data_IF_866729817150
#
_entry.id   IF_866729817150
#
_cell.length_a   1.000
_cell.length_b   1.000
_cell.length_c   1.000
_cell.angle_alpha   90.00
_cell.angle_beta   90.00
_cell.angle_gamma   90.00
#
_symmetry.space_group_name_H-M   'P 1'
#
loop_
_entity.id
_entity.type
_entity.pdbx_description
1 polymer ?
#
# COMPACT_ATOMS: atom_id res chain seq x y z
N UNK A 1 1.23 -8.58 19.83
CA UNK A 1 1.44 -7.52 19.15
C UNK A 1 -0.24 -8.81 17.71
N UNK A 2 -0.03 -10.44 17.46
CA UNK A 2 -0.92 -10.44 17.08
C UNK A 2 -2.48 -9.85 17.39
N UNK A 3 -3.21 -10.50 18.60
CA UNK A 3 -4.35 -9.90 18.86
C UNK A 3 -4.67 -8.52 19.23
N UNK A 4 -3.32 -7.72 19.49
CA UNK A 4 -3.67 -6.33 20.11
C UNK A 4 -2.95 -5.40 19.24
N UNK A 5 -2.61 -5.70 17.99
CA UNK A 5 -1.89 -4.36 16.91
C UNK A 5 -1.41 -3.39 17.66
N UNK A 6 -0.25 -4.52 18.93
CA UNK A 6 0.55 -3.19 19.42
C UNK A 6 2.18 -4.61 19.79
N UNK A 7 3.43 -3.60 19.80
CA UNK A 7 4.85 -4.09 20.40
C UNK A 7 4.76 -4.67 21.49
N UNK A 8 5.48 -5.39 22.45
CA UNK A 8 5.74 -5.48 23.30
C UNK A 8 5.91 -4.23 24.39
N UNK A 9 6.35 -3.35 24.01
CA UNK A 9 6.74 -2.25 25.07
C UNK A 9 5.66 -1.19 24.29
N UNK A 10 4.16 -1.65 24.24
CA UNK A 10 2.79 -0.81 23.77
C UNK A 10 2.80 -0.13 22.91
N UNK A 11 4.16 -0.16 21.32
CA UNK A 11 3.54 0.95 20.06
C UNK A 11 2.44 0.18 19.08
N UNK A 12 1.72 1.13 18.39
CA UNK A 12 0.89 0.38 17.35
C UNK A 12 1.58 -0.26 16.51
N UNK A 13 1.59 -1.08 15.91
CA UNK A 13 2.04 -2.13 14.89
C UNK A 13 1.30 -2.99 14.32
N UNK A 14 0.74 -2.49 13.04
CA UNK A 14 0.30 -3.48 11.97
C UNK A 14 -0.11 -5.16 11.88
N UNK A 15 1.53 -5.51 11.45
CA UNK A 15 1.21 -7.07 10.82
C UNK A 15 2.60 -6.98 11.43
N UNK A 16 2.40 -8.66 11.69
CA UNK A 16 3.81 -9.52 11.98
C UNK A 16 4.91 -9.33 10.93
N UNK A 17 6.26 -8.72 11.01
CA UNK A 17 7.15 -9.14 10.52
C UNK A 17 8.26 -10.18 10.68
N UNK A 18 8.45 -11.27 10.23
CA UNK A 18 8.94 -12.13 10.59
C UNK A 18 10.63 -12.66 9.79
N UNK A 19 11.53 -13.22 10.53
CA UNK A 19 12.36 -14.47 9.72
C UNK A 19 11.89 -15.85 10.39
N UNK A 20 11.97 -16.60 9.04
CA UNK A 20 11.36 -17.90 9.48
C UNK A 20 12.50 -18.92 8.90
N UNK A 21 12.66 -20.41 9.38
CA UNK A 21 13.34 -21.33 9.21
C UNK A 21 12.82 -22.12 9.50
N UNK A 22 13.37 -23.79 8.48
CA UNK A 22 13.53 -24.55 9.24
C UNK A 22 14.11 -25.48 9.59
N UNK A 23 15.47 -24.84 9.56
CA UNK A 23 16.22 -25.01 10.21
C UNK A 23 16.52 -25.28 11.82
N UNK A 24 16.72 -26.77 12.59
CA UNK A 24 16.58 -27.30 13.79
C UNK A 24 17.74 -26.67 14.75
N UNK A 25 18.91 -26.75 13.85
CA UNK A 25 20.28 -26.43 14.38
C UNK A 25 20.35 -24.91 15.10
N UNK A 26 19.85 -24.34 14.58
CA UNK A 26 19.83 -22.39 14.84
C UNK A 26 19.39 -22.39 16.27
N UNK A 27 20.22 -21.49 17.35
CA UNK A 27 19.86 -21.75 18.33
C UNK A 27 19.80 -20.08 19.02
N UNK A 28 19.18 -20.07 20.34
CA UNK A 28 20.17 -18.50 20.56
C UNK A 28 21.39 -17.87 20.42
N UNK A 29 21.67 -17.23 20.34
CA UNK A 29 23.37 -16.88 20.65
C UNK A 29 23.85 -16.89 19.21
N UNK A 30 23.06 -17.40 17.89
CA UNK A 30 23.91 -17.75 17.04
C UNK A 30 23.73 -16.30 16.01
N UNK A 31 24.72 -16.37 15.17
CA UNK A 31 24.98 -15.18 14.64
C UNK A 31 24.51 -15.39 12.81
N UNK A 32 23.23 -15.15 12.18
CA UNK A 32 23.45 -15.43 10.99
C UNK A 32 22.98 -14.59 10.13
N UNK A 33 23.66 -14.79 8.58
CA UNK A 33 24.15 -13.99 7.67
C UNK A 33 22.97 -13.93 6.96
N UNK A 34 21.79 -12.99 6.77
CA UNK A 34 20.96 -13.28 5.79
C UNK A 34 21.26 -12.41 4.34
N UNK A 35 21.20 -13.31 3.48
CA UNK A 35 21.63 -12.98 1.99
C UNK A 35 20.57 -13.01 1.17
N UNK A 36 20.40 -11.84 0.37
CA UNK A 36 19.20 -12.29 -0.88
C UNK A 36 19.84 -12.40 -2.39
N UNK A 37 19.66 -13.61 -3.17
CA UNK A 37 20.46 -13.24 -4.80
C UNK A 37 21.71 -12.88 -4.64
N UNK A 38 22.28 -13.96 -3.32
CA UNK A 38 24.06 -13.24 -3.16
C UNK A 38 24.31 -12.22 -2.44
N UNK A 39 23.78 -11.38 -2.49
CA UNK A 39 24.02 -10.07 -1.70
C UNK A 39 23.81 -10.46 -0.60
N UNK A 40 25.03 -9.90 0.56
CA UNK A 40 24.80 -9.90 1.97
C UNK A 40 23.96 -8.43 2.46
N UNK A 41 22.87 -8.95 2.88
CA UNK A 41 22.12 -7.71 3.35
C UNK A 41 22.52 -7.19 5.02
N UNK A 42 22.51 -8.29 6.23
CA UNK A 42 22.58 -7.98 7.39
C UNK A 42 23.09 -9.23 8.08
N UNK A 43 23.49 -8.92 9.53
CA UNK A 43 23.71 -10.24 10.26
C UNK A 43 22.80 -10.09 10.89
N UNK A 44 21.43 -11.41 11.70
CA UNK A 44 20.53 -11.52 12.53
C UNK A 44 21.60 -12.04 13.56
N UNK A 45 21.60 -11.82 14.77
CA UNK A 45 21.97 -12.47 16.03
C UNK A 45 20.64 -12.71 16.92
N UNK A 46 20.69 -14.00 17.00
CA UNK A 46 19.24 -14.98 17.57
C UNK A 46 18.84 -14.55 19.07
N UNK A 47 17.64 -13.97 19.39
CA UNK A 47 17.69 -13.41 21.02
C UNK A 47 16.43 -14.41 20.62
N UNK A 48 15.55 -14.65 20.17
CA UNK A 48 14.39 -15.89 20.38
C UNK A 48 14.50 -16.74 19.02
N UNK A 49 13.73 -18.09 19.25
CA UNK A 49 13.35 -19.70 18.30
C UNK A 49 11.80 -19.83 18.79
N UNK A 50 10.82 -19.08 18.57
CA UNK A 50 9.68 -20.57 18.59
C UNK A 50 8.85 -20.81 17.50
N UNK A 51 8.16 -22.20 17.99
CA UNK A 51 6.83 -22.40 16.56
C UNK A 51 5.64 -21.72 16.92
N UNK A 52 5.55 -21.08 15.64
CA UNK A 52 4.18 -19.81 15.78
C UNK A 52 3.26 -20.72 15.86
N UNK A 53 2.09 -20.50 16.52
CA UNK A 53 0.60 -20.91 16.59
C UNK A 53 -0.18 -19.84 14.95
N UNK A 54 0.20 -20.53 13.83
CA UNK A 54 -0.13 -20.01 12.40
C UNK A 54 -1.79 -19.75 12.96
N UNK A 55 -2.44 -20.08 13.14
CA UNK A 55 -3.89 -20.28 13.15
C UNK A 55 -4.52 -19.49 13.76
N UNK A 56 -3.63 -19.17 15.30
CA UNK A 56 -3.90 -17.36 15.94
C UNK A 56 -3.50 -16.05 14.83
N UNK A 57 -1.77 -16.34 14.11
CA UNK A 57 -1.96 -15.64 13.87
C UNK A 57 -2.72 -15.14 12.97
N UNK A 58 -3.02 -15.92 11.95
CA UNK A 58 -3.84 -15.72 10.54
C UNK A 58 -5.28 -15.79 11.46
N UNK A 59 -6.20 -15.87 12.30
CA UNK A 59 -7.15 -15.19 13.15
C UNK A 59 -7.30 -13.73 13.58
N UNK A 60 -6.10 -13.43 13.87
CA UNK A 60 -5.30 -12.49 14.74
C UNK A 60 -5.51 -11.33 13.81
N UNK A 61 -4.92 -11.68 13.18
CA UNK A 61 -4.29 -10.45 11.73
C UNK A 61 -4.83 -10.54 11.06
N UNK A 62 -5.63 -11.59 10.21
CA UNK A 62 -6.15 -11.25 8.62
C UNK A 62 -8.06 -11.43 8.86
N UNK A 63 -8.73 -11.52 10.66
CA UNK A 63 -9.71 -12.12 10.62
C UNK A 63 -10.36 -13.37 10.25
N UNK A 64 -9.55 -14.32 9.63
CA UNK A 64 -10.31 -15.10 9.12
C UNK A 64 -8.78 -16.54 9.11
N UNK A 65 -9.25 -17.72 9.17
CA UNK A 65 -8.85 -19.20 8.64
C UNK A 65 -8.36 -19.55 7.25
N UNK A 66 -9.29 -18.73 6.59
CA UNK A 66 -9.63 -19.52 4.59
C UNK A 66 -8.01 -19.08 4.48
N UNK A 67 -7.99 -19.96 3.93
CA UNK A 67 -6.40 -20.07 2.70
C UNK A 67 -6.97 -19.52 1.45
N UNK A 68 -8.08 -18.75 1.39
CA UNK A 68 -8.64 -17.85 0.08
C UNK A 68 -8.28 -16.74 0.22
N UNK A 69 -7.58 -16.94 1.75
CA UNK A 69 -7.24 -14.83 1.70
C UNK A 69 -5.52 -15.40 1.49
N UNK A 70 -5.13 -14.26 0.84
CA UNK A 70 -3.51 -14.39 0.06
C UNK A 70 -2.13 -14.29 1.82
N UNK A 71 -2.91 -14.00 2.92
CA UNK A 71 -1.74 -14.04 3.57
C UNK A 71 -2.08 -14.91 4.40
N UNK A 72 -3.27 -15.92 4.61
CA UNK A 72 -3.33 -17.03 5.26
C UNK A 72 -3.19 -17.76 4.03
N UNK A 73 -2.77 -18.02 3.06
CA UNK A 73 -2.65 -19.22 2.09
C UNK A 73 -0.57 -19.34 2.36
N UNK A 74 -0.09 -17.59 2.42
CA UNK A 74 1.27 -17.15 2.80
C UNK A 74 1.42 -18.18 3.72
N UNK A 75 0.81 -17.61 5.10
CA UNK A 75 0.88 -18.81 6.64
C UNK A 75 1.39 -19.87 6.62
N UNK A 76 0.37 -20.60 5.97
CA UNK A 76 0.27 -21.99 5.66
C UNK A 76 1.07 -22.86 4.94
N UNK A 77 1.39 -21.70 3.94
CA UNK A 77 2.06 -23.04 2.63
C UNK A 77 3.19 -22.36 2.74
N UNK A 78 4.00 -21.12 2.87
CA UNK A 78 5.00 -20.63 2.47
C UNK A 78 6.18 -20.25 3.59
N UNK A 79 5.21 -20.26 5.26
CA UNK A 79 6.20 -19.62 6.14
C UNK A 79 6.73 -21.33 6.38
N UNK A 80 8.09 -21.43 7.31
CA UNK A 80 8.42 -22.28 8.03
C UNK A 80 8.34 -22.52 9.40
N UNK A 81 8.40 -23.55 9.66
CA UNK A 81 8.60 -23.94 11.08
C UNK A 81 8.78 -23.18 12.34
N UNK A 82 9.68 -22.30 12.09
CA UNK A 82 10.08 -21.73 13.62
C UNK A 82 10.61 -20.07 13.05
N UNK A 83 10.00 -19.49 13.64
CA UNK A 83 10.30 -17.85 13.58
C UNK A 83 11.52 -17.67 14.68
N UNK A 84 12.54 -16.47 14.35
CA UNK A 84 13.16 -15.94 14.65
C UNK A 84 13.52 -14.59 15.04
N UNK A 85 13.43 -14.11 15.92
CA UNK A 85 13.93 -13.05 16.95
C UNK A 85 14.77 -12.79 17.19
N UNK A 86 15.28 -11.05 16.85
CA UNK A 86 16.93 -10.56 17.41
C UNK A 86 17.18 -9.03 16.90
N UNK A 87 18.01 -9.22 17.07
CA UNK A 87 19.26 -7.88 16.52
C UNK A 87 19.31 -8.10 15.63
N UNK A 88 19.38 -7.05 14.39
CA UNK A 88 20.02 -6.74 13.25
C UNK A 88 20.78 -5.94 13.02
N UNK A 89 22.11 -6.25 12.50
CA UNK A 89 23.09 -5.60 11.86
C UNK A 89 23.20 -5.27 10.17
N UNK A 90 22.52 -4.44 10.24
CA UNK A 90 22.48 -4.04 8.77
C UNK A 90 23.86 -3.88 7.71
N UNK A 91 24.22 -4.24 6.86
CA UNK A 91 25.02 -4.84 5.80
C UNK A 91 25.01 -3.88 4.52
N UNK A 92 24.22 -4.25 3.87
CA UNK A 92 23.55 -3.20 2.40
C UNK A 92 22.37 -2.98 2.44
N UNK A 93 21.29 -2.42 1.73
CA UNK A 93 20.48 -1.80 1.03
C UNK A 93 20.18 -3.11 0.13
N UNK A 94 18.95 -4.17 -0.21
CA UNK A 94 18.88 -5.00 -0.83
C UNK A 94 18.73 -4.18 -2.86
N UNK A 95 19.61 -4.23 -3.52
CA UNK A 95 19.09 -4.10 -5.36
C UNK A 95 17.90 -4.32 -5.27
N UNK A 96 17.44 -2.71 -5.64
CA UNK A 96 16.29 -2.90 -6.34
C UNK A 96 16.16 -2.57 -7.93
N UNK A 97 14.80 -3.06 -8.45
CA UNK A 97 14.44 -2.47 -9.71
C UNK A 97 14.10 -0.91 -10.03
N UNK A 98 13.72 -0.37 -8.93
CA UNK A 98 13.30 1.07 -9.06
C UNK A 98 13.97 1.60 -7.92
N UNK A 99 13.96 2.85 -7.64
CA UNK A 99 14.95 3.79 -6.61
C UNK A 99 13.82 3.56 -5.32
N UNK A 100 14.57 3.09 -4.42
CA UNK A 100 14.19 3.30 -2.88
C UNK A 100 14.81 4.11 -1.94
N UNK A 101 14.37 5.34 -2.20
CA UNK A 101 14.52 6.43 -0.95
C UNK A 101 14.27 5.70 0.78
N UNK A 102 15.65 5.93 1.36
CA UNK A 102 15.02 5.69 2.64
C UNK A 102 13.88 7.12 3.46
N UNK A 103 13.35 6.79 4.21
CA UNK A 103 12.55 8.00 5.14
C UNK A 103 13.37 8.89 5.57
N UNK A 104 14.71 9.11 5.89
CA UNK A 104 15.53 10.19 5.88
C UNK A 104 15.54 11.02 4.29
N UNK A 105 15.76 10.16 3.09
CA UNK A 105 15.76 10.84 2.01
C UNK A 105 15.15 11.39 1.48
N UNK A 106 13.72 10.89 1.94
CA UNK A 106 12.22 11.65 1.56
C UNK A 106 12.29 12.44 2.41
N UNK A 107 11.95 12.36 3.18
CA UNK A 107 12.00 13.91 3.88
C UNK A 107 12.54 15.00 4.09
N UNK A 108 13.68 14.60 3.46
CA UNK A 108 14.91 15.92 3.75
C UNK A 108 14.39 16.33 2.26
N UNK A 109 13.67 15.65 1.33
CA UNK A 109 12.38 16.52 0.15
C UNK A 109 11.47 17.19 0.43
N UNK A 110 10.72 16.78 1.52
CA UNK A 110 9.36 17.20 1.81
C UNK A 110 9.85 19.17 2.47
N UNK A 111 8.38 19.49 1.99
CA UNK A 111 8.67 21.04 2.72
C UNK A 111 8.92 21.12 4.28
N UNK A 112 9.32 21.99 5.10
CA UNK A 112 9.21 21.98 6.05
C UNK A 112 8.07 22.40 7.12
N UNK A 113 7.73 22.02 7.74
CA UNK A 113 6.34 22.40 8.76
C UNK A 113 5.02 22.81 8.10
N UNK A 114 5.47 21.87 6.59
CA UNK A 114 3.57 21.73 6.32
C UNK A 114 3.35 20.39 6.42
N UNK A 115 1.93 20.27 5.48
CA UNK A 115 1.32 19.20 5.80
C UNK A 115 2.12 18.46 4.82
N UNK A 116 1.57 17.02 4.78
CA UNK A 116 2.20 16.07 3.63
C UNK A 116 1.13 15.22 3.49
N UNK A 117 0.69 15.00 2.77
CA UNK A 117 -1.08 14.29 2.40
C UNK A 117 -0.06 12.70 1.71
N UNK A 118 -0.22 11.65 2.57
CA UNK A 118 -0.07 10.73 1.63
C UNK A 118 -1.06 9.86 0.58
N UNK A 119 -0.34 9.39 -0.69
CA UNK A 119 -1.79 8.19 -1.26
C UNK A 119 -0.88 6.99 -1.63
N UNK A 120 -1.73 6.20 -1.12
CA UNK A 120 -1.25 4.57 -1.48
C UNK A 120 -1.59 4.32 -2.40
N UNK A 121 -1.23 3.60 -3.78
CA UNK A 121 -1.52 2.51 -4.63
C UNK A 121 -1.29 1.31 -4.90
N UNK A 122 -1.45 0.51 -5.66
CA UNK A 122 -1.22 -0.65 -6.03
C UNK A 122 -0.91 -1.00 -7.39
N UNK A 123 -1.79 0.16 -8.08
CA UNK A 123 -2.16 -0.36 -9.34
C UNK A 123 -1.88 1.22 -10.52
N UNK A 124 -1.13 1.02 -11.66
CA UNK A 124 -1.37 2.27 -12.30
C UNK A 124 -2.60 3.63 -12.16
N UNK A 125 -1.57 4.56 -11.60
CA UNK A 125 -2.70 5.60 -11.59
C UNK A 125 -3.57 6.49 -12.59
N UNK A 126 -5.00 6.00 -12.52
CA UNK A 126 -5.88 6.47 -13.42
C UNK A 126 -6.47 7.94 -13.31
N UNK A 127 -7.11 8.23 -14.25
CA UNK A 127 -7.66 10.29 -13.64
C UNK A 127 -8.80 10.00 -12.48
N UNK A 128 -9.34 9.16 -11.99
CA UNK A 128 -9.95 9.06 -10.93
C UNK A 128 -9.12 9.02 -9.83
N UNK A 129 -8.18 8.66 -9.71
CA UNK A 129 -7.04 8.60 -8.64
C UNK A 129 -6.31 9.94 -8.40
N UNK A 130 -5.84 10.63 -9.43
CA UNK A 130 -5.26 11.75 -9.96
C UNK A 130 -6.05 13.06 -9.19
N UNK A 131 -7.64 13.12 -9.39
CA UNK A 131 -8.21 13.98 -8.84
C UNK A 131 -8.63 13.78 -7.54
N UNK A 132 -8.37 12.40 -7.10
CA UNK A 132 -8.84 12.07 -5.66
C UNK A 132 -7.88 12.63 -4.73
N UNK A 133 -6.39 12.62 -5.08
CA UNK A 133 -5.30 12.78 -4.27
C UNK A 133 -5.15 14.76 -4.48
N UNK A 134 -5.30 14.91 -5.80
CA UNK A 134 -4.89 16.46 -5.71
C UNK A 134 -6.43 17.09 -4.94
N UNK A 135 -7.50 16.85 -4.64
CA UNK A 135 -8.69 17.23 -4.14
C UNK A 135 -8.35 17.45 -2.70
N UNK A 136 -7.80 15.75 -2.27
CA UNK A 136 -7.06 15.81 -1.01
C UNK A 136 -6.31 17.55 -0.48
N UNK A 137 -5.83 17.22 -0.93
CA UNK A 137 -5.06 19.12 -0.84
C UNK A 137 -6.24 20.18 -0.40
N UNK A 138 -7.25 20.01 -0.51
CA UNK A 138 -7.80 21.13 -0.27
C UNK A 138 -9.25 20.56 0.36
N UNK A 139 -8.48 19.14 1.44
CA UNK A 139 -9.81 19.11 2.56
C UNK A 139 -9.43 19.76 3.81
N UNK A 140 -10.47 20.34 4.33
CA UNK A 140 -10.61 20.85 5.52
C UNK A 140 -9.81 21.08 6.51
N UNK A 141 -9.29 19.95 6.61
CA UNK A 141 -7.94 19.59 7.99
C UNK A 141 -6.05 19.24 7.09
N UNK A 142 -6.61 20.03 6.06
CA UNK A 142 -5.18 19.86 5.35
C UNK A 142 -4.43 21.53 5.01
N UNK A 143 -3.46 22.05 5.23
CA UNK A 143 -3.07 23.25 5.03
C UNK A 143 -3.12 23.69 3.80
N UNK A 144 -3.26 25.45 3.52
CA UNK A 144 -2.86 25.35 2.08
C UNK A 144 -1.70 25.31 1.18
N UNK A 145 -0.83 25.17 1.92
CA UNK A 145 0.71 24.81 0.96
C UNK A 145 1.17 23.11 1.32
N UNK A 146 -0.15 22.40 1.16
CA UNK A 146 0.43 21.26 1.46
C UNK A 146 0.78 20.59 0.68
N UNK A 147 1.64 19.13 0.45
CA UNK A 147 1.81 18.90 -0.48
C UNK A 147 1.40 16.98 -0.58
N UNK A 148 1.24 16.63 -1.63
CA UNK A 148 0.53 15.06 -1.37
C UNK A 148 1.79 14.27 -2.02
N UNK A 149 2.20 13.47 -0.95
CA UNK A 149 3.43 12.49 -1.08
C UNK A 149 2.48 10.98 -2.10
N UNK A 150 2.31 11.06 -3.36
CA UNK A 150 2.18 9.75 -4.11
C UNK A 150 3.24 8.61 -3.62
N UNK A 151 2.82 7.57 -2.91
CA UNK A 151 4.10 7.09 -2.61
C UNK A 151 3.72 5.02 -2.66
N UNK A 152 3.24 5.12 -4.40
CA UNK A 152 2.85 3.55 -4.34
C UNK A 152 3.56 2.40 -4.40
N UNK A 153 3.21 0.99 -3.45
CA UNK A 153 3.74 -0.01 -3.21
C UNK A 153 4.64 -0.59 -4.90
N UNK A 154 5.44 -1.15 -4.51
CA UNK A 154 6.19 -1.20 -5.92
C UNK A 154 6.92 -2.57 -5.79
N UNK A 155 6.50 -3.01 -4.52
CA UNK A 155 7.04 -4.67 -4.08
C UNK A 155 5.90 -5.93 -4.78
N UNK A 156 5.47 -6.93 -4.19
CA UNK A 156 4.71 -7.67 -4.61
C UNK A 156 3.60 -7.53 -4.02
N UNK A 157 2.43 -7.84 -5.05
CA UNK A 157 1.02 -7.57 -3.88
C UNK A 157 0.32 -8.91 -4.27
N UNK A 158 -0.62 -8.66 -5.30
CA UNK A 158 -1.49 -10.09 -6.07
C UNK A 158 -0.87 -10.38 -7.31
N UNK A 159 -0.93 -11.82 -7.01
CA UNK A 159 -0.79 -12.64 -8.26
C UNK A 159 -1.13 -12.29 -9.85
N UNK A 160 -2.06 -11.55 -10.26
CA UNK A 160 -2.82 -10.84 -10.92
C UNK A 160 -2.53 -9.72 -11.36
N UNK A 161 -1.89 -8.62 -10.43
CA UNK A 161 -1.48 -7.31 -10.01
C UNK A 161 -0.37 -7.28 -11.12
N UNK A 162 -0.50 -6.19 -12.00
CA UNK A 162 0.82 -5.77 -13.29
C UNK A 162 2.12 -5.63 -11.50
N UNK A 163 3.56 -6.26 -12.46
CA UNK A 163 4.63 -6.57 -12.33
C UNK A 163 5.32 -4.73 -11.67
N UNK A 164 5.70 -4.64 -10.29
CA UNK A 164 6.27 -3.43 -9.59
C UNK A 164 7.44 -2.65 -10.99
N UNK A 165 8.00 -3.50 -11.83
CA UNK A 165 8.60 -2.77 -12.20
C UNK A 165 7.79 -2.13 -13.60
N UNK A 166 6.86 -2.26 -14.34
CA UNK A 166 5.99 -2.05 -15.17
C UNK A 166 5.44 -1.10 -14.17
N UNK A 167 4.85 -1.23 -13.11
CA UNK A 167 4.19 -0.07 -12.30
C UNK A 167 4.80 0.97 -12.30
N UNK A 168 6.03 1.00 -11.62
CA UNK A 168 6.98 2.19 -11.58
C UNK A 168 7.12 2.94 -12.84
N UNK A 169 7.26 2.16 -13.95
CA UNK A 169 7.37 2.65 -15.49
C UNK A 169 5.91 4.11 -15.52
N UNK A 170 4.65 3.61 -15.06
CA UNK A 170 3.79 4.00 -15.47
C UNK A 170 3.68 5.43 -14.28
N UNK A 171 4.25 5.41 -13.60
CA UNK A 171 4.40 6.74 -12.20
C UNK A 171 5.40 7.75 -12.70
N UNK A 172 6.96 6.92 -13.24
CA UNK A 172 7.22 7.77 -13.70
C UNK A 172 7.25 8.56 -15.19
N UNK A 173 6.57 8.27 -15.94
CA UNK A 173 5.38 8.47 -16.72
C UNK A 173 4.82 9.51 -16.61
N UNK A 174 3.81 9.37 -15.58
CA UNK A 174 2.74 10.27 -15.17
C UNK A 174 3.63 11.19 -14.36
N UNK A 175 4.13 11.07 -13.38
CA UNK A 175 4.95 12.57 -12.74
C UNK A 175 5.83 13.72 -13.83
N UNK A 176 6.35 12.83 -15.07
CA UNK A 176 6.47 13.56 -16.01
C UNK A 176 5.56 14.26 -16.82
N UNK A 177 4.37 13.72 -17.07
CA UNK A 177 3.46 14.33 -17.98
C UNK A 177 2.50 15.47 -17.13
N UNK A 178 2.51 15.19 -15.82
CA UNK A 178 1.66 16.00 -15.00
C UNK A 178 2.55 16.98 -14.55
N UNK A 179 3.88 17.21 -14.22
CA UNK A 179 4.72 17.97 -14.06
C UNK A 179 4.41 19.13 -12.72
N UNK A 180 3.54 18.91 -11.70
CA UNK A 180 3.33 19.54 -10.36
C UNK A 180 3.60 19.88 -9.04
N UNK A 181 4.17 20.52 -9.09
CA UNK A 181 5.26 20.90 -7.54
C UNK A 181 4.18 21.03 -6.66
N UNK A 182 3.24 20.28 -6.69
CA UNK A 182 2.20 20.11 -5.66
C UNK A 182 2.33 18.46 -4.88
N UNK A 183 3.21 17.78 -5.73
CA UNK A 183 3.05 16.05 -5.68
C UNK A 183 4.38 15.82 -5.87
N UNK A 184 4.55 15.00 -4.67
CA UNK A 184 6.11 14.44 -4.68
C UNK A 184 5.97 13.07 -4.61
N UNK A 185 7.24 11.92 -5.17
CA UNK A 185 6.78 11.22 -5.61
C UNK A 185 8.26 9.76 -4.81
N UNK A 186 7.79 8.96 -4.29
CA UNK A 186 8.53 7.80 -3.74
C UNK A 186 8.07 6.68 -4.20
N UNK A 187 9.03 6.10 -4.49
CA UNK A 187 8.64 4.20 -4.32
C UNK A 187 8.65 3.09 -3.04
N UNK A 188 7.61 2.51 -2.30
CA UNK A 188 7.67 1.77 -1.35
C UNK A 188 7.98 0.23 -1.92
N UNK A 189 8.96 -0.23 -1.35
CA UNK A 189 9.28 -1.52 -1.40
C UNK A 189 8.49 -2.51 -0.13
N UNK A 190 8.03 -2.36 0.26
CA UNK A 190 6.53 -3.19 0.29
C UNK A 190 5.78 -4.42 -0.16
N UNK A 191 5.79 -5.31 0.53
CA UNK A 191 4.80 -6.51 0.17
C UNK A 191 3.44 -6.34 0.78
N UNK A 192 2.73 -6.36 0.18
CA UNK A 192 1.04 -6.18 0.81
C UNK A 192 0.49 -7.48 1.00
N UNK A 193 -0.10 -7.72 2.21
CA UNK A 193 -0.70 -8.89 2.65
C UNK A 193 -1.70 -9.11 2.60
N UNK A 194 -3.06 -7.90 1.97
CA UNK A 194 -4.05 -7.51 1.90
C UNK A 194 -5.11 -8.13 3.23
N UNK A 195 -4.54 -7.43 4.41
CA UNK A 195 -4.77 -7.36 5.69
C UNK A 195 -6.21 -6.11 6.02
N UNK A 196 -6.63 -5.59 5.13
CA UNK A 196 -7.86 -4.47 5.46
C UNK A 196 -7.24 -3.80 6.75
N UNK A 197 -7.90 -3.51 7.57
CA UNK A 197 -7.56 -3.00 8.64
C UNK A 197 -6.03 -2.70 9.12
N UNK A 198 -5.47 -3.72 9.42
CA UNK A 198 -4.41 -4.11 10.08
C UNK A 198 -3.68 -3.34 8.80
N UNK A 199 -4.00 -3.83 7.75
CA UNK A 199 -2.81 -2.98 6.85
C UNK A 199 -2.88 -1.81 6.76
N UNK A 200 -3.87 -1.14 7.11
CA UNK A 200 -4.07 0.10 7.10
C UNK A 200 -3.09 0.82 7.55
N UNK A 201 -3.31 0.37 8.80
CA UNK A 201 -2.57 0.99 10.35
C UNK A 201 -0.95 1.08 9.96
N UNK A 202 -0.60 -0.35 9.06
CA UNK A 202 0.65 -0.52 8.73
C UNK A 202 1.41 0.72 8.06
N UNK A 203 0.26 0.88 6.97
CA UNK A 203 0.91 1.58 5.82
C UNK A 203 0.73 3.04 6.72
N UNK A 204 -0.08 3.57 7.50
CA UNK A 204 -0.06 4.79 8.16
C UNK A 204 1.45 4.93 8.91
N UNK A 205 1.88 3.60 9.54
CA UNK A 205 3.15 3.93 10.28
C UNK A 205 4.00 4.33 9.45
N UNK A 206 4.37 3.55 8.53
CA UNK A 206 5.18 3.88 7.07
C UNK A 206 5.02 5.16 7.02
N UNK A 207 3.85 5.61 6.41
CA UNK A 207 4.43 7.18 5.88
C UNK A 207 4.42 8.47 6.93
N UNK A 208 4.09 7.96 8.43
CA UNK A 208 4.44 8.71 9.32
C UNK A 208 6.03 8.53 9.25
N UNK A 209 6.81 7.65 9.34
CA UNK A 209 8.28 7.28 9.17
C UNK A 209 8.69 8.03 8.18
N UNK A 210 8.20 8.20 6.46
CA UNK A 210 8.35 8.96 5.91
C UNK A 210 8.16 10.77 5.58
N UNK A 211 7.46 10.83 6.70
CA UNK A 211 7.14 12.32 6.90
C UNK A 211 5.89 12.94 7.17
N UNK A 212 4.83 11.79 6.58
CA UNK A 212 3.53 12.19 6.09
C UNK A 212 2.58 12.20 7.51
N UNK A 213 2.10 13.76 7.40
CA UNK A 213 1.33 14.12 8.27
C UNK A 213 -0.34 13.17 8.32
N UNK A 214 -0.55 13.50 7.07
CA UNK A 214 -2.03 12.93 6.08
C UNK A 214 -2.08 11.70 6.06
N UNK A 215 -2.95 11.01 5.86
CA UNK A 215 -3.19 9.87 5.15
C UNK A 215 -4.73 9.82 4.76
N UNK A 216 -4.55 9.56 2.31
CA UNK A 216 -5.86 9.05 2.50
C UNK A 216 -6.17 7.91 2.59
N UNK A 217 -7.23 7.45 3.28
CA UNK A 217 -7.52 6.12 3.27
C UNK A 217 -8.76 5.63 2.34
N UNK A 218 -8.80 4.89 1.24
CA UNK A 218 -10.13 4.55 0.28
C UNK A 218 -10.61 3.61 0.85
N UNK A 219 -11.87 3.58 0.39
CA UNK A 219 -12.48 2.68 0.42
C UNK A 219 -12.20 1.10 0.22
N UNK A 220 -12.82 0.17 0.89
CA UNK A 220 -12.03 -1.12 0.85
C UNK A 220 -10.50 -0.87 0.85
N UNK A 221 -9.76 -0.08 1.75
CA UNK A 221 -8.21 -0.02 1.21
C UNK A 221 -7.41 -1.81 2.01
N UNK A 222 -6.64 -2.06 1.09
CA UNK A 222 -5.97 -3.38 1.60
C UNK A 222 -6.85 -4.69 1.45
N UNK A 223 -7.86 -4.89 1.04
CA UNK A 223 -9.09 -5.60 0.64
C UNK A 223 -9.20 -6.85 0.28
N UNK A 224 -9.42 -7.70 0.12
CA UNK A 224 -9.24 -8.89 -0.97
C UNK A 224 -11.32 -10.25 -0.79
N UNK A 225 -10.97 -10.25 -1.60
CA UNK A 225 -12.53 -11.52 -2.07
C UNK A 225 -12.08 -12.92 -1.62
N UNK A 226 -12.52 -13.57 -1.23
CA UNK A 226 -13.15 -15.20 -1.51
C UNK A 226 -13.20 -15.73 -3.14
N UNK A 227 -11.96 -15.78 -3.82
CA UNK A 227 -12.32 -16.67 -4.75
C UNK A 227 -13.37 -17.64 -4.91
N UNK A 228 -13.64 -18.29 -4.09
CA UNK A 228 -15.03 -19.48 -4.43
C UNK A 228 -16.54 -18.41 -4.21
N UNK A 229 -16.62 -17.88 -2.82
CA UNK A 229 -17.93 -17.29 -3.18
C UNK A 229 -17.97 -15.74 -3.69
N UNK A 230 -17.04 -15.09 -3.83
CA UNK A 230 -17.07 -13.95 -4.54
C UNK A 230 -17.36 -12.52 -3.44
N UNK A 231 -17.26 -13.09 -1.96
CA UNK A 231 -16.94 -12.09 -0.35
C UNK A 231 -16.33 -11.39 -0.29
N UNK A 232 -16.45 -10.56 0.28
CA UNK A 232 -15.01 -9.33 0.72
C UNK A 232 -14.88 -10.07 2.32
N UNK A 233 -13.23 -10.37 2.59
CA UNK A 233 -12.88 -10.28 3.52
C UNK A 233 -12.98 -9.04 4.48
N UNK A 234 -13.36 -8.29 4.20
CA UNK A 234 -13.39 -6.66 5.06
C UNK A 234 -14.81 -6.04 5.03
N UNK A 235 -15.23 -5.79 5.39
CA UNK A 235 -16.36 -4.41 5.20
C UNK A 235 -15.73 -3.23 4.72
N UNK A 236 -16.60 -2.26 3.97
CA UNK A 236 -16.00 -2.02 3.18
C UNK A 236 -15.52 -0.21 3.56
N UNK A 237 -15.73 -0.19 4.72
CA UNK A 237 -14.86 0.94 5.52
C UNK A 237 -14.69 0.58 7.28
N UNK A 238 -14.29 -0.83 6.58
CA UNK A 238 -13.42 -0.91 8.18
C UNK A 238 -11.95 -0.70 8.26
N UNK A 239 -11.28 -0.28 6.73
CA UNK A 239 -10.36 0.38 6.96
C UNK A 239 -10.10 1.53 7.53
N UNK A 240 -10.94 2.67 7.27
CA UNK A 240 -10.92 3.85 7.46
C UNK A 240 -11.28 4.23 8.53
N UNK A 241 -12.26 3.03 9.69
CA UNK A 241 -12.99 3.36 10.99
C UNK A 241 -11.91 3.29 11.71
N UNK A 242 -10.69 2.00 11.69
CA UNK A 242 -9.80 1.35 11.89
C UNK A 242 -8.61 2.65 12.32
N UNK A 243 -8.56 2.78 10.92
CA UNK A 243 -7.41 4.44 10.78
C UNK A 243 -7.55 5.29 11.57
N UNK A 244 -8.45 5.63 11.31
CA UNK A 244 -9.24 6.97 12.32
C UNK A 244 -9.37 6.68 13.42
N UNK A 245 -9.52 5.55 14.33
CA UNK A 245 -9.03 5.51 15.72
C UNK A 245 -7.77 5.24 15.89
N UNK A 246 -6.82 4.78 15.39
CA UNK A 246 -5.66 4.89 15.54
C UNK A 246 -4.54 5.91 15.39
N UNK A 247 -4.89 7.11 14.15
CA UNK A 247 -4.58 8.03 13.87
C UNK A 247 -3.72 9.17 15.03
N UNK A 248 -4.60 9.74 16.30
CA UNK A 248 -4.26 10.41 17.23
C UNK A 248 -2.89 9.76 17.85
N UNK A 249 -2.73 7.96 17.86
CA UNK A 249 -1.35 8.17 18.62
C UNK A 249 -0.49 7.89 17.75
N UNK A 250 -0.89 8.14 16.58
CA UNK A 250 0.09 8.06 15.27
C UNK A 250 0.87 9.43 15.10
N UNK A 251 -0.08 10.57 15.86
CA UNK A 251 0.17 12.31 15.56
C UNK A 251 -0.17 12.20 13.98
N UNK A 252 -1.12 11.63 13.41
CA UNK A 252 -1.64 11.71 11.87
C UNK A 252 -2.94 12.19 12.08
N UNK A 253 -3.58 12.37 10.58
CA UNK A 253 -4.96 12.63 10.32
C UNK A 253 -5.09 11.66 9.15
N UNK A 254 -6.69 11.06 9.08
CA UNK A 254 -6.51 10.79 8.21
C UNK A 254 -7.56 11.76 7.47
N UNK A 255 -7.85 11.43 5.69
CA UNK A 255 -8.26 12.14 4.56
C UNK A 255 -9.08 10.74 4.25
N UNK A 256 -10.65 11.29 4.33
CA UNK A 256 -11.59 10.27 3.65
C UNK A 256 -11.35 10.36 1.81
N UNK A 257 -10.99 9.43 1.53
CA UNK A 257 -11.13 9.02 0.19
C UNK A 257 -12.84 9.59 -0.45
N UNK A 258 -13.08 10.42 -1.22
CA UNK A 258 -13.88 10.78 -2.55
C UNK A 258 -14.29 9.72 -3.11
N UNK A 259 -15.58 9.97 -3.06
CA UNK A 259 -16.22 8.76 -4.09
C UNK A 259 -16.59 9.55 -5.32
N UNK A 260 -15.50 8.96 -6.09
CA UNK A 260 -15.42 10.36 -7.54
C UNK A 260 -15.89 9.71 -8.83
N UNK A 261 -16.81 10.11 -9.63
CA UNK A 261 -17.45 9.65 -10.55
C UNK A 261 -17.04 10.94 -11.91
N UNK A 262 -16.67 10.20 -13.11
CA UNK A 262 -16.71 10.99 -14.32
C UNK A 262 -18.35 11.41 -15.05
N UNK A 263 -18.65 12.28 -15.05
CA UNK A 263 -20.02 12.91 -15.58
C UNK A 263 -19.25 13.81 -16.82
N UNK A 264 -20.61 13.30 -17.91
CA UNK A 264 -20.65 14.25 -19.10
C UNK A 264 -20.36 15.72 -19.25
N UNK A 265 -21.10 16.31 -17.89
CA UNK A 265 -21.32 17.22 -18.23
C UNK A 265 -20.36 18.27 -17.60
N UNK A 266 -20.34 17.77 -16.31
CA UNK A 266 -19.51 18.50 -14.94
C UNK A 266 -17.76 17.64 -15.10
N UNK A 267 -17.67 16.50 -15.82
CA UNK A 267 -16.08 15.88 -15.37
C UNK A 267 -16.45 15.32 -13.74
N UNK A 268 -14.98 14.78 -13.48
CA UNK A 268 -15.07 14.47 -12.22
C UNK A 268 -15.34 15.22 -11.16
N UNK A 269 -17.19 14.58 -10.43
CA UNK A 269 -17.67 15.29 -9.45
C UNK A 269 -17.64 14.20 -8.35
N UNK A 270 -18.52 14.12 -7.04
CA UNK A 270 -18.26 13.54 -6.52
C UNK A 270 -19.96 12.54 -6.56
N UNK A 271 -19.86 10.95 -6.12
CA UNK A 271 -21.07 10.31 -6.54
C UNK A 271 -22.52 10.89 -6.15
N UNK A 272 -22.27 11.54 -4.86
CA UNK A 272 -23.70 11.90 -4.32
C UNK A 272 -24.25 13.34 -5.71
N UNK A 273 -23.08 13.97 -5.44
CA UNK A 273 -23.41 15.83 -6.60
C UNK A 273 -23.93 15.19 -7.70
N UNK A 274 -23.48 13.91 -8.30
CA UNK A 274 -23.79 13.32 -9.61
C UNK A 274 -25.66 13.38 -9.35
N UNK A 275 -25.59 12.31 -8.49
CA UNK A 275 -26.80 12.28 -8.16
C UNK A 275 -27.83 12.72 -7.87
N UNK A 276 -27.49 13.81 -7.29
CA UNK A 276 -28.60 14.93 -6.69
C UNK A 276 -28.91 15.68 -7.98
N UNK A 277 -27.63 15.88 -8.90
CA UNK A 277 -28.08 16.89 -9.76
C UNK A 277 -28.34 16.01 -11.38
N UNK A 278 -28.53 14.65 -10.88
CA UNK A 278 -28.91 13.88 -12.26
C UNK A 278 -28.33 14.24 -13.64
N UNK A 279 -26.93 14.00 -13.65
CA UNK A 279 -25.69 13.82 -13.88
C UNK A 279 -25.54 12.41 -14.87
N UNK A 280 -24.85 12.57 -16.00
CA UNK A 280 -25.02 11.06 -16.58
C UNK A 280 -23.25 10.48 -16.45
N UNK A 281 -23.47 9.53 -15.73
CA UNK A 281 -22.20 9.43 -15.20
C UNK A 281 -21.37 8.29 -16.00
N UNK A 282 -20.19 8.53 -16.38
CA UNK A 282 -19.67 7.51 -17.60
C UNK A 282 -18.50 6.58 -16.62
N UNK A 283 -18.84 5.17 -16.71
CA UNK A 283 -18.22 4.38 -16.20
C UNK A 283 -17.68 3.34 -17.45
N UNK A 284 -16.31 3.06 -17.13
CA UNK A 284 -15.27 2.07 -17.85
C UNK A 284 -14.51 1.20 -16.51
N UNK A 285 -14.90 -0.15 -16.83
CA UNK A 285 -14.91 -1.46 -15.83
C UNK A 285 -13.12 -1.68 -16.05
N UNK A 286 -12.28 -2.24 -14.85
CA UNK A 286 -11.50 -2.81 -15.17
C UNK A 286 -11.35 -3.94 -16.37
N UNK A 287 -11.97 -4.42 -16.54
CA UNK A 287 -12.44 -5.73 -17.24
C UNK A 287 -12.87 -4.90 -18.86
N UNK A 288 -13.46 -3.90 -19.19
CA UNK A 288 -13.02 -3.10 -20.48
C UNK A 288 -12.22 -2.57 -20.83
N UNK A 289 -11.58 -2.17 -19.92
CA UNK A 289 -10.40 -1.47 -20.31
C UNK A 289 -9.01 -2.37 -20.21
N UNK A 290 -8.82 -3.65 -19.72
CA UNK A 290 -8.03 -4.03 -19.75
C UNK A 290 -8.39 -5.23 -21.19
N UNK A 291 -9.49 -5.63 -21.77
CA UNK A 291 -9.86 -5.73 -22.67
C UNK A 291 -9.71 -4.64 -24.14
N UNK A 292 -10.09 -3.36 -23.78
CA UNK A 292 -9.21 -2.53 -24.88
C UNK A 292 -7.88 -1.87 -24.88
N UNK A 293 -7.18 -2.25 -23.97
CA UNK A 293 -5.50 -2.26 -23.63
C UNK A 293 -5.44 -3.22 -24.52
N UNK A 294 -5.60 -4.29 -24.63
CA UNK A 294 -4.81 -5.17 -25.49
C UNK A 294 -5.31 -5.63 -26.78
N UNK A 295 -6.34 -5.06 -27.07
CA UNK A 295 -7.31 -4.72 -28.32
C UNK A 295 -6.62 -3.30 -28.98
N UNK A 296 -5.57 -2.41 -28.67
CA UNK A 296 -5.12 -1.68 -28.97
C UNK A 296 -6.29 -0.47 -29.32
N UNK A 297 -7.37 -0.83 -28.69
CA UNK A 297 -8.87 0.35 -29.29
C UNK A 297 -7.92 2.01 -28.56
N UNK A 298 -8.86 2.79 -28.48
CA UNK A 298 -8.39 4.86 -27.89
C UNK A 298 -9.04 4.45 -26.37
N UNK A 299 -7.87 4.37 -25.64
CA UNK A 299 -8.79 4.56 -24.00
C UNK A 299 -9.13 5.76 -23.57
N UNK A 300 -10.29 6.32 -23.36
CA UNK A 300 -10.69 7.38 -23.21
C UNK A 300 -9.82 8.45 -22.11
N UNK A 301 -9.51 9.48 -22.60
CA UNK A 301 -8.62 10.34 -21.59
C UNK A 301 -9.44 10.68 -20.51
N UNK A 302 -10.61 10.93 -20.51
CA UNK A 302 -11.40 10.95 -19.01
C UNK A 302 -11.05 10.02 -17.81
N UNK A 303 -10.53 8.52 -18.77
CA UNK A 303 -10.02 7.17 -17.45
C UNK A 303 -8.86 7.28 -17.05
N UNK A 304 -8.29 7.47 -18.21
CA UNK A 304 -6.32 6.81 -18.40
C UNK A 304 -5.80 8.20 -19.08
N UNK A 305 -4.44 8.24 -18.40
CA UNK A 305 -3.48 9.46 -18.75
C UNK A 305 -2.71 8.81 -19.84
N UNK A 306 -2.56 9.47 -21.34
CA UNK A 306 -1.88 8.71 -22.57
C UNK A 306 -0.52 8.16 -21.92
N UNK A 307 0.19 8.87 -21.65
CA UNK A 307 1.77 8.14 -21.01
C UNK A 307 1.86 6.90 -20.38
N UNK A 308 0.35 6.84 -19.98
CA UNK A 308 0.35 5.44 -18.64
C UNK A 308 -0.32 4.61 -19.78
N UNK A 309 -1.31 4.79 -20.32
CA UNK A 309 -1.27 3.87 -21.27
C UNK A 309 -0.63 3.13 -22.47
N UNK A 310 0.52 4.16 -22.94
CA UNK A 310 1.28 3.70 -23.90
C UNK A 310 2.46 2.69 -22.89
N UNK A 311 2.78 2.96 -21.49
CA UNK A 311 3.51 2.43 -20.78
C UNK A 311 3.06 0.65 -20.50
N UNK A 312 1.35 0.88 -20.44
CA UNK A 312 1.01 -0.45 -20.27
C UNK A 312 0.54 -1.51 -21.39
N UNK A 313 0.61 -0.65 -22.91
CA UNK A 313 0.99 -1.44 -24.02
C UNK A 313 2.39 -2.06 -24.37
N UNK A 314 3.30 -1.46 -24.24
CA UNK A 314 4.40 -2.21 -24.21
C UNK A 314 4.83 -3.03 -23.07
N UNK A 315 4.63 -3.35 -22.31
CA UNK A 315 4.67 -4.56 -21.40
C UNK A 315 3.91 -5.68 -21.74
#
# INVERSE_FOLDING_TARGET
>A
MVSGHRLAAGQLFGLPIVMDTDRVDVVVGDKLLLTYKGQELAVLEVEDKWEPNKVAEAKGCYGTTSIEHPAVRMITMERKRFYLGGSLQGLALPERVFPCKTPAEVRAGLPEGEDVVAFQCRNPIHRAHYELFTRALHAQNVSDNAVVLVHPTCGPTQQDDIPGAVRFQTYERLAAEVNNDSIRWAYLPYAMHMAGPREALQHMIIRRNYGCTHFIIGRDMAGCKSSLTGDDFYGPYDAQNFAKECAPELTMETVPSLNLVYTQEEGYVTAEHAEARGLHVKKLSGTQFRKMLRGGEEIPEWFAFKSVVEVLRAA
#
